data_IF_972006984747
#
_entry.id   IF_972006984747
#
_cell.length_a   1.000
_cell.length_b   1.000
_cell.length_c   1.000
_cell.angle_alpha   90.00
_cell.angle_beta   90.00
_cell.angle_gamma   90.00
#
_symmetry.space_group_name_H-M   'P 1'
#
loop_
_entity.id
_entity.type
_entity.pdbx_description
1 polymer ?
#
# COMPACT_ATOMS: atom_id res chain seq x y z
N UNK A 1 -24.29 12.62 5.40
CA UNK A 1 -23.65 12.55 4.25
C UNK A 1 -22.42 13.49 4.47
N UNK A 2 -21.63 13.98 3.20
CA UNK A 2 -20.94 14.94 3.22
C UNK A 2 -21.67 16.35 3.09
N UNK A 3 -22.55 16.28 2.65
CA UNK A 3 -23.31 17.76 2.54
C UNK A 3 -23.92 18.78 3.70
N UNK A 4 -24.13 17.45 4.48
CA UNK A 4 -24.83 17.63 5.78
C UNK A 4 -23.89 18.64 6.99
N UNK A 5 -21.89 17.53 6.52
CA UNK A 5 -21.31 18.03 7.50
C UNK A 5 -21.05 19.60 6.85
N UNK A 6 -20.80 19.83 5.85
CA UNK A 6 -20.56 20.97 5.56
C UNK A 6 -21.61 22.10 5.68
N UNK A 7 -22.89 21.74 5.57
CA UNK A 7 -23.84 22.89 5.83
C UNK A 7 -23.52 22.95 7.68
N UNK A 8 -23.38 21.98 8.20
CA UNK A 8 -23.10 22.52 9.95
C UNK A 8 -22.18 22.95 10.24
N UNK A 9 -20.87 23.21 9.03
CA UNK A 9 -19.94 24.01 9.10
C UNK A 9 -20.11 25.26 9.59
N UNK A 10 -19.18 26.18 10.84
CA UNK A 10 -19.45 27.37 11.41
C UNK A 10 -18.24 28.45 10.58
N UNK A 11 -18.82 29.08 8.97
CA UNK A 11 -18.01 30.00 8.91
C UNK A 11 -17.70 31.30 9.59
N UNK A 12 -18.69 31.36 10.60
CA UNK A 12 -18.38 33.01 11.30
C UNK A 12 -16.76 32.25 12.07
N UNK A 13 -16.33 31.29 12.87
CA UNK A 13 -15.18 31.10 13.52
C UNK A 13 -14.35 31.11 12.74
N UNK A 14 -14.18 31.73 11.25
CA UNK A 14 -12.92 32.05 10.22
C UNK A 14 -12.73 33.34 10.90
N UNK A 15 -11.70 33.89 10.75
CA UNK A 15 -11.09 35.22 10.82
C UNK A 15 -11.31 35.43 9.32
N UNK A 16 -11.25 37.31 9.62
CA UNK A 16 -12.16 37.88 8.43
C UNK A 16 -10.76 38.39 7.99
N UNK A 17 -9.69 38.73 8.79
CA UNK A 17 -8.47 39.50 8.52
C UNK A 17 -7.68 38.45 8.21
N UNK A 18 -5.97 38.97 7.94
CA UNK A 18 -5.41 38.19 7.21
C UNK A 18 -4.55 37.84 8.85
N UNK A 19 -4.47 36.05 8.73
CA UNK A 19 -4.05 35.32 9.60
C UNK A 19 -2.41 34.90 9.57
N UNK A 20 -1.71 35.64 11.00
CA UNK A 20 -0.82 34.84 11.25
C UNK A 20 -0.10 33.39 10.76
N UNK A 21 0.67 33.09 10.53
CA UNK A 21 1.02 31.70 10.74
C UNK A 21 0.70 30.27 11.97
N UNK A 22 1.02 31.45 13.36
CA UNK A 22 0.70 30.53 14.42
C UNK A 22 -0.85 30.53 14.01
N UNK A 23 -1.59 31.55 13.69
CA UNK A 23 -3.12 31.00 13.82
C UNK A 23 -3.68 30.16 12.81
N UNK A 24 -2.88 30.49 11.58
CA UNK A 24 -3.27 29.18 10.39
C UNK A 24 -3.08 27.29 10.93
N UNK A 25 -1.71 27.80 11.65
CA UNK A 25 -1.28 26.49 12.62
C UNK A 25 -2.42 25.66 13.15
N UNK A 26 -3.02 26.57 13.87
CA UNK A 26 -3.97 26.30 15.32
C UNK A 26 -5.28 26.09 14.42
N UNK A 27 -5.95 26.72 13.43
CA UNK A 27 -6.93 26.76 12.33
C UNK A 27 -6.77 25.00 12.01
N UNK A 28 -5.67 24.77 11.86
CA UNK A 28 -5.49 23.39 10.85
C UNK A 28 -5.56 22.25 12.31
N UNK A 29 -5.02 22.76 12.97
CA UNK A 29 -5.03 21.46 14.06
C UNK A 29 -6.61 21.49 14.51
N UNK A 30 -7.67 22.02 14.88
CA UNK A 30 -8.93 22.55 14.86
C UNK A 30 -9.47 21.53 14.36
N UNK A 31 -9.34 22.08 13.29
CA UNK A 31 -9.89 21.32 11.15
C UNK A 31 -9.62 20.05 11.84
N UNK A 32 -8.37 19.43 11.65
CA UNK A 32 -7.87 18.24 11.79
C UNK A 32 -8.14 17.16 13.17
N UNK A 33 -9.06 18.01 14.07
CA UNK A 33 -9.30 16.84 15.49
C UNK A 33 -10.90 16.29 14.73
N UNK A 34 -11.56 17.02 14.12
CA UNK A 34 -12.73 16.22 13.35
C UNK A 34 -12.46 15.39 12.33
N UNK A 35 -12.98 14.26 12.96
CA UNK A 35 -12.40 12.80 12.55
C UNK A 35 -13.04 12.91 10.52
N UNK A 36 -13.83 13.66 10.38
CA UNK A 36 -14.70 13.52 8.83
C UNK A 36 -13.70 14.60 8.27
N UNK A 37 -13.00 15.58 8.54
CA UNK A 37 -11.85 16.75 7.87
C UNK A 37 -11.15 15.66 8.44
N UNK A 38 -10.23 15.16 9.04
CA UNK A 38 -8.98 14.38 8.80
C UNK A 38 -9.11 13.19 7.67
N UNK A 39 -10.06 12.60 7.55
CA UNK A 39 -10.12 11.29 6.67
C UNK A 39 -9.99 12.03 5.63
N UNK A 40 -10.63 12.98 5.02
CA UNK A 40 -9.98 13.47 3.43
C UNK A 40 -8.69 14.20 3.56
N UNK A 41 -8.28 15.21 4.82
CA UNK A 41 -7.17 15.81 4.27
C UNK A 41 -6.10 14.96 4.20
N UNK A 42 -5.95 13.85 4.73
CA UNK A 42 -4.75 12.74 4.58
C UNK A 42 -5.19 11.83 3.60
N UNK A 43 -5.91 12.27 2.47
CA UNK A 43 -6.01 11.07 1.78
C UNK A 43 -5.51 11.34 0.48
N UNK A 44 -4.56 11.14 -0.11
CA UNK A 44 -3.59 11.17 -1.48
C UNK A 44 -4.02 10.49 -2.46
N UNK A 45 -3.64 10.73 -3.58
CA UNK A 45 -3.91 10.12 -4.91
C UNK A 45 -2.35 9.53 -4.65
N UNK A 46 -2.47 8.09 -5.11
CA UNK A 46 -1.04 7.06 -5.18
C UNK A 46 -2.08 6.69 -7.11
N UNK A 47 -0.63 6.04 -7.22
CA UNK A 47 -0.57 4.76 -8.76
C UNK A 47 -1.25 3.59 -8.45
N UNK A 48 -1.29 2.92 -9.56
CA UNK A 48 -1.40 1.39 -8.92
C UNK A 48 -0.80 0.95 -9.14
N UNK A 49 0.64 1.55 -9.20
CA UNK A 49 1.82 0.61 -8.92
C UNK A 49 2.33 2.01 -8.62
N UNK A 50 3.09 1.47 -6.89
CA UNK A 50 3.93 2.11 -6.51
C UNK A 50 5.33 1.33 -6.16
N UNK A 51 6.37 2.17 -5.27
CA UNK A 51 7.36 1.21 -5.30
C UNK A 51 7.06 1.91 -3.27
N UNK A 52 6.91 0.05 -2.79
CA UNK A 52 6.58 -0.03 -1.39
C UNK A 52 7.96 -0.94 -0.68
N UNK A 53 8.13 -0.37 0.36
CA UNK A 53 9.63 -1.20 1.18
C UNK A 53 8.88 -1.82 2.07
N UNK A 54 9.38 -3.36 1.92
CA UNK A 54 9.32 -4.40 2.86
C UNK A 54 10.12 -4.53 4.05
N UNK A 55 10.33 -4.04 5.04
CA UNK A 55 11.44 -3.61 5.99
C UNK A 55 12.14 -5.16 6.17
N UNK A 56 13.55 -4.88 6.12
CA UNK A 56 14.35 -6.05 6.19
C UNK A 56 14.92 -6.68 4.86
N UNK A 57 13.78 -6.28 4.23
CA UNK A 57 14.00 -7.35 2.92
C UNK A 57 14.04 -6.27 1.64
N UNK A 58 13.51 -4.90 1.00
CA UNK A 58 13.90 -3.69 0.39
C UNK A 58 12.79 -3.71 -0.33
N UNK A 59 13.42 -2.75 -1.81
CA UNK A 59 12.30 -1.96 -2.36
C UNK A 59 11.50 -2.87 -3.18
N UNK A 60 10.28 -2.73 -3.28
CA UNK A 60 9.48 -3.77 -4.02
C UNK A 60 8.70 -2.59 -4.89
N UNK A 61 8.20 -3.57 -6.02
CA UNK A 61 7.27 -2.82 -6.85
C UNK A 61 6.31 -3.17 -6.81
N UNK A 62 5.00 -2.10 -6.50
CA UNK A 62 3.23 -3.07 -5.48
C UNK A 62 2.66 -2.80 -6.59
N UNK A 63 1.65 -3.69 -6.94
CA UNK A 63 0.34 -3.38 -7.21
C UNK A 63 -0.48 -2.96 -6.01
N UNK A 64 -1.47 -1.88 -6.58
CA UNK A 64 -2.44 -1.10 -5.47
C UNK A 64 -3.98 -1.22 -5.77
N UNK A 65 -4.41 -2.97 -5.40
CA UNK A 65 -5.42 -3.20 -5.92
C UNK A 65 -6.22 -3.43 -5.09
N UNK A 66 -7.26 -2.24 -5.83
CA UNK A 66 -8.39 -1.77 -5.43
C UNK A 66 -10.13 -2.96 -5.20
N UNK A 67 -9.95 -4.14 -6.02
CA UNK A 67 -10.30 -5.09 -6.20
C UNK A 67 -10.14 -6.17 -4.76
N UNK A 68 -8.97 -6.16 -4.44
CA UNK A 68 -8.85 -6.93 -3.59
C UNK A 68 -9.22 -6.90 -2.28
N UNK A 69 -10.15 -7.43 -1.34
CA UNK A 69 -10.97 -7.53 -0.58
C UNK A 69 -10.63 -8.86 0.17
N UNK A 70 -9.39 -9.19 0.24
CA UNK A 70 -8.91 -10.28 1.08
C UNK A 70 -8.42 -9.85 2.20
N UNK A 71 -8.21 -10.66 3.37
CA UNK A 71 -7.58 -10.16 4.59
C UNK A 71 -6.23 -9.83 4.67
N UNK A 72 -5.48 -10.16 3.90
CA UNK A 72 -4.10 -10.23 3.34
C UNK A 72 -3.32 -9.75 2.27
N UNK A 73 -2.60 -8.69 2.09
CA UNK A 73 -2.02 -8.82 0.65
C UNK A 73 -1.15 -9.69 0.26
N UNK A 74 -0.87 -10.15 -0.77
CA UNK A 74 -0.40 -10.97 -1.84
C UNK A 74 1.28 -11.07 -1.96
N UNK A 75 2.37 -11.43 -1.33
CA UNK A 75 3.82 -11.17 -1.92
C UNK A 75 4.20 -12.42 -2.38
N UNK A 76 4.70 -12.96 -3.14
CA UNK A 76 5.48 -13.86 -4.53
C UNK A 76 6.82 -13.75 -3.75
N UNK A 77 7.38 -14.86 -3.74
CA UNK A 77 8.60 -14.96 -3.09
C UNK A 77 8.93 -16.50 -3.39
N UNK A 78 10.83 -16.46 -4.16
CA UNK A 78 11.32 -17.76 -4.26
C UNK A 78 10.72 -19.32 -3.82
N UNK A 79 11.24 -19.15 -2.38
CA UNK A 79 11.03 -20.56 -1.68
C UNK A 79 10.15 -20.41 -0.34
N UNK A 80 9.11 -21.53 -0.24
CA UNK A 80 8.57 -21.05 1.05
C UNK A 80 8.46 -22.51 1.76
N UNK A 81 8.54 -22.23 3.25
CA UNK A 81 8.17 -23.68 3.87
C UNK A 81 7.42 -23.40 4.92
N UNK A 82 6.06 -23.71 5.12
CA UNK A 82 5.53 -23.59 7.07
C UNK A 82 6.09 -25.16 7.50
N UNK A 83 6.61 -24.51 8.29
CA UNK A 83 6.97 -25.99 9.79
C UNK A 83 7.04 -24.91 11.17
N UNK A 84 5.60 -25.93 11.31
CA UNK A 84 4.75 -25.44 12.93
C UNK A 84 4.36 -23.77 12.57
N UNK A 85 4.55 -22.99 13.71
CA UNK A 85 4.52 -22.06 13.86
C UNK A 85 5.43 -21.03 13.20
N UNK A 86 5.84 -21.23 11.93
CA UNK A 86 6.92 -20.27 11.69
C UNK A 86 6.95 -20.86 10.14
N UNK A 87 7.08 -19.23 9.60
CA UNK A 87 7.36 -19.34 7.93
C UNK A 87 8.67 -19.46 7.43
N UNK A 88 9.49 -20.03 6.92
CA UNK A 88 10.86 -19.93 6.16
C UNK A 88 10.72 -19.64 4.79
N UNK A 89 10.85 -18.59 4.34
CA UNK A 89 11.28 -18.02 2.56
C UNK A 89 12.24 -16.85 2.59
N UNK A 90 12.24 -17.59 1.32
CA UNK A 90 13.34 -16.84 0.47
C UNK A 90 13.42 -15.95 -0.80
N UNK A 91 14.07 -15.08 -0.74
CA UNK A 91 13.38 -13.90 -2.04
C UNK A 91 14.71 -13.20 -2.25
N UNK A 92 14.93 -13.35 -3.70
CA UNK A 92 16.45 -12.81 -4.10
C UNK A 92 17.42 -13.06 -3.60
N UNK A 93 17.79 -14.38 -2.96
CA UNK A 93 19.17 -14.65 -2.25
C UNK A 93 18.88 -14.45 -0.39
N UNK A 94 18.12 -13.64 -0.09
CA UNK A 94 17.82 -13.35 0.90
C UNK A 94 16.83 -14.37 2.08
N UNK A 95 17.55 -14.44 2.94
CA UNK A 95 16.43 -15.71 4.13
C UNK A 95 15.96 -15.52 4.94
N UNK A 96 14.93 -15.49 5.12
CA UNK A 96 13.97 -14.97 6.56
C UNK A 96 12.90 -16.23 7.02
N UNK A 97 12.91 -15.46 8.33
CA UNK A 97 12.20 -16.56 9.09
C UNK A 97 11.01 -15.78 9.88
N UNK A 98 9.67 -15.74 9.90
CA UNK A 98 8.76 -15.37 10.10
C UNK A 98 7.76 -16.28 11.19
N UNK A 99 7.22 -15.38 12.10
CA UNK A 99 5.58 -16.07 12.61
C UNK A 99 4.91 -16.21 11.61
N UNK A 100 3.96 -17.60 11.90
CA UNK A 100 3.00 -18.14 10.69
C UNK A 100 1.62 -17.19 11.47
N UNK A 101 1.04 -16.52 11.07
CA UNK A 101 -0.07 -15.37 11.53
C UNK A 101 -1.75 -16.49 11.34
N UNK A 102 -1.48 -16.77 9.75
CA UNK A 102 -2.59 -17.96 10.01
C UNK A 102 -2.34 -18.31 9.00
N UNK A 103 -3.80 -18.76 7.56
CA UNK A 103 -3.67 -19.23 6.47
C UNK A 103 -4.38 -18.70 5.30
N UNK A 104 -4.66 -18.50 4.19
CA UNK A 104 -6.02 -17.39 3.53
C UNK A 104 -6.10 -18.73 2.31
N UNK A 105 -7.23 -18.13 2.11
CA UNK A 105 -7.44 -19.15 0.42
C UNK A 105 -8.05 -17.63 -0.79
N UNK A 106 -7.10 -18.07 -1.58
CA UNK A 106 -7.80 -17.20 -2.44
C UNK A 106 -9.48 -17.70 -3.01
N UNK A 107 -10.02 -16.39 -2.91
CA UNK A 107 -11.61 -16.13 -3.11
C UNK A 107 -11.91 -17.43 -4.59
N UNK A 108 -11.17 -16.90 -5.65
CA UNK A 108 -11.60 -17.23 -7.00
C UNK A 108 -11.05 -18.51 -7.48
N UNK A 109 -10.37 -19.47 -6.55
CA UNK A 109 -9.75 -20.60 -6.86
C UNK A 109 -10.32 -22.11 -6.88
N UNK A 110 -10.49 -22.86 -7.64
CA UNK A 110 -11.29 -24.12 -7.72
C UNK A 110 -10.61 -24.88 -6.76
N UNK A 111 -9.08 -25.07 -6.86
CA UNK A 111 -8.41 -25.84 -6.00
C UNK A 111 -7.98 -24.76 -4.80
N UNK A 112 -8.31 -25.32 -4.24
CA UNK A 112 -7.61 -24.77 -2.58
C UNK A 112 -6.03 -24.59 -2.58
N UNK A 113 -5.96 -23.51 -2.46
CA UNK A 113 -4.46 -23.10 -2.39
C UNK A 113 -4.09 -21.91 -1.49
N UNK A 114 -3.86 -22.68 -0.16
CA UNK A 114 -3.67 -21.87 1.09
C UNK A 114 -2.47 -21.30 0.82
N UNK A 115 -2.24 -20.24 1.65
CA UNK A 115 -1.44 -19.12 1.70
C UNK A 115 -0.88 -18.97 3.11
N UNK A 116 0.09 -19.12 3.25
CA UNK A 116 0.80 -18.71 5.10
C UNK A 116 0.65 -17.55 5.00
N UNK A 117 -0.06 -16.81 5.93
CA UNK A 117 0.08 -15.20 6.02
C UNK A 117 1.19 -15.05 7.39
N UNK A 118 2.07 -13.92 7.02
CA UNK A 118 2.68 -13.11 8.57
C UNK A 118 2.94 -11.74 8.54
N UNK A 119 2.85 -11.38 9.40
CA UNK A 119 2.75 -9.87 9.32
C UNK A 119 4.23 -9.46 8.80
N UNK A 120 4.45 -7.91 8.65
CA UNK A 120 5.44 -7.82 7.72
C UNK A 120 5.27 -6.07 8.10
N UNK A 121 6.44 -5.44 8.15
CA UNK A 121 6.05 -4.05 8.78
C UNK A 121 6.61 -3.35 7.08
N UNK A 122 5.72 -2.56 6.30
CA UNK A 122 5.90 -2.09 5.26
C UNK A 122 6.67 -0.46 5.77
N UNK A 123 6.99 0.44 4.34
CA UNK A 123 7.42 1.76 4.20
C UNK A 123 6.80 2.16 3.35
N UNK A 124 5.79 3.01 3.51
CA UNK A 124 5.39 3.74 1.73
C UNK A 124 5.68 5.20 2.12
N UNK A 125 5.49 5.81 1.36
CA UNK A 125 5.15 7.49 1.53
C UNK A 125 6.05 7.95 2.56
N UNK A 126 6.95 7.58 2.97
CA UNK A 126 7.70 8.15 4.71
C UNK A 126 6.56 7.76 6.15
N UNK A 127 6.30 6.83 5.59
CA UNK A 127 4.84 6.43 7.02
C UNK A 127 5.56 4.95 7.01
N UNK A 128 5.49 4.77 8.27
CA UNK A 128 6.10 3.26 8.64
C UNK A 128 4.58 2.40 8.78
N UNK A 129 4.30 0.98 8.70
CA UNK A 129 3.29 0.52 8.92
C UNK A 129 3.50 -1.15 9.23
N UNK A 130 3.10 -1.44 10.88
CA UNK A 130 3.16 -2.67 11.28
C UNK A 130 2.02 -3.30 11.34
N UNK A 131 2.65 -4.66 11.48
CA UNK A 131 1.72 -5.66 11.51
C UNK A 131 0.81 -5.76 9.84
N UNK A 132 1.55 -5.38 8.76
CA UNK A 132 0.77 -5.55 7.24
C UNK A 132 0.60 -6.96 7.17
N UNK A 133 -0.86 -7.93 7.19
CA UNK A 133 -0.62 -8.92 6.72
C UNK A 133 -0.10 -9.32 5.69
N UNK A 134 0.83 -10.19 5.26
CA UNK A 134 1.12 -11.02 3.62
C UNK A 134 0.54 -12.24 3.78
N UNK A 135 0.60 -12.56 2.50
CA UNK A 135 -0.04 -13.94 2.40
C UNK A 135 1.21 -14.41 1.40
N UNK A 136 1.88 -15.81 1.40
CA UNK A 136 3.04 -16.09 0.73
C UNK A 136 2.83 -16.90 -0.03
N UNK A 137 3.24 -16.84 -1.51
CA UNK A 137 3.25 -17.58 -2.71
C UNK A 137 4.41 -17.66 -3.16
N UNK A 138 4.42 -19.00 -3.97
CA UNK A 138 5.84 -19.26 -4.83
C UNK A 138 5.07 -19.11 -6.26
N UNK A 139 3.95 -18.91 -6.51
CA UNK A 139 3.16 -19.46 -8.10
C UNK A 139 3.78 -17.63 -8.51
N UNK A 140 3.80 -17.88 -9.57
CA UNK A 140 4.07 -16.87 -10.51
C UNK A 140 3.00 -16.37 -10.55
N UNK A 141 3.01 -14.30 -10.36
CA UNK A 141 2.06 -14.12 -10.35
C UNK A 141 2.75 -12.34 -11.17
N UNK A 142 1.71 -11.77 -11.53
CA UNK A 142 2.33 -10.58 -12.97
C UNK A 142 2.46 -9.32 -11.69
N UNK A 143 2.23 -9.19 -10.64
CA UNK A 143 3.27 -8.39 -9.39
C UNK A 143 3.76 -9.22 -8.82
N UNK A 144 5.22 -8.83 -8.22
CA UNK A 144 5.40 -9.50 -7.11
C UNK A 144 4.81 -9.09 -5.47
N UNK A 145 4.45 -8.11 -5.35
CA UNK A 145 3.24 -7.86 -4.10
C UNK A 145 1.98 -7.02 -4.71
N UNK A 146 1.02 -7.39 -4.19
CA UNK A 146 -0.45 -6.68 -4.33
C UNK A 146 -1.14 -6.19 -2.74
N UNK A 147 -1.24 -5.13 -2.40
CA UNK A 147 -1.40 -4.64 -1.63
C UNK A 147 -3.31 -4.56 -2.08
N UNK A 148 -3.68 -5.24 -0.36
CA UNK A 148 -5.08 -5.23 -0.90
C UNK A 148 -5.94 -3.93 -0.14
N UNK A 149 -7.41 -3.78 0.12
CA UNK A 149 -8.16 -2.70 0.21
C UNK A 149 -7.63 -2.49 1.83
N UNK A 150 -7.42 -3.34 2.28
CA UNK A 150 -7.29 -2.92 4.12
C UNK A 150 -5.98 -2.11 4.34
N UNK A 151 -5.01 -2.55 3.39
CA UNK A 151 -3.81 -2.37 3.53
C UNK A 151 -3.34 -0.32 3.25
N UNK A 152 -4.16 -0.43 1.63
CA UNK A 152 -4.61 0.93 0.58
C UNK A 152 -5.66 1.91 1.90
N UNK A 153 -6.30 1.22 2.81
CA UNK A 153 -6.91 2.11 3.44
C UNK A 153 -6.38 2.83 4.39
N UNK A 154 -5.33 1.81 5.19
CA UNK A 154 -4.53 2.65 6.13
C UNK A 154 -3.38 3.53 5.49
N UNK A 155 -2.72 3.02 4.26
CA UNK A 155 -1.54 4.16 3.52
C UNK A 155 -2.46 5.17 3.46
N UNK A 156 -3.90 5.37 3.28
CA UNK A 156 -4.80 6.53 3.32
C UNK A 156 -4.79 6.98 1.75
N UNK A 157 -4.67 6.21 0.83
CA UNK A 157 -4.29 6.61 -0.28
C UNK A 157 -5.93 6.57 -1.35
N UNK A 158 -5.74 6.96 -2.44
CA UNK A 158 -7.08 6.64 -3.52
C UNK A 158 -6.42 6.45 -4.07
N UNK A 159 -6.35 5.35 -5.41
CA UNK A 159 -5.89 4.94 -6.51
C UNK A 159 -5.98 5.03 -7.82
N UNK A 160 -5.27 6.06 -8.65
CA UNK A 160 -5.71 6.42 -9.62
C UNK A 160 -5.08 5.31 -10.99
N UNK A 161 -6.20 4.86 -11.88
CA UNK A 161 -5.73 3.28 -12.50
C UNK A 161 -5.11 3.79 -13.65
N UNK A 162 -4.72 4.92 -14.52
CA UNK A 162 -4.37 5.77 -15.03
C UNK A 162 -2.92 6.11 -15.02
N UNK A 163 -2.16 6.18 -13.89
CA UNK A 163 -0.80 6.90 -13.15
C UNK A 163 -0.11 5.79 -12.25
N UNK A 164 1.50 5.91 -12.50
CA UNK A 164 2.33 4.92 -12.31
C UNK A 164 3.33 5.70 -11.25
N UNK A 165 3.81 5.15 -10.25
CA UNK A 165 5.00 5.99 -8.94
C UNK A 165 4.54 7.31 -8.93
N UNK A 166 3.37 7.92 -8.66
CA UNK A 166 2.55 9.03 -8.39
C UNK A 166 3.09 9.78 -6.59
N UNK A 167 3.67 8.76 -5.78
CA UNK A 167 4.30 8.51 -4.32
C UNK A 167 5.36 8.01 -4.28
N UNK A 168 5.79 7.48 -5.08
CA UNK A 168 6.83 6.64 -5.11
C UNK A 168 7.80 6.82 -6.52
N UNK A 169 9.34 6.44 -6.32
CA UNK A 169 10.48 6.73 -7.67
C UNK A 169 10.19 4.71 -8.02
N UNK A 170 10.17 5.16 -9.35
CA UNK A 170 11.00 3.73 -10.29
C UNK A 170 12.16 3.50 -10.19
N UNK A 171 13.01 4.35 -10.35
CA UNK A 171 14.53 4.41 -10.27
C UNK A 171 15.39 3.76 -9.16
N UNK A 172 14.67 3.94 -7.82
CA UNK A 172 14.80 3.05 -6.92
C UNK A 172 15.16 1.76 -7.16
N UNK A 173 14.59 1.13 -7.91
CA UNK A 173 14.10 -0.33 -8.12
C UNK A 173 14.83 -0.79 -9.22
N UNK A 174 15.69 -0.35 -9.85
CA UNK A 174 16.36 -0.69 -10.98
C UNK A 174 17.64 -2.09 -11.07
N UNK A 175 17.53 -2.03 -9.74
CA UNK A 175 18.79 -3.45 -9.56
C UNK A 175 17.59 -4.39 -8.26
N UNK A 176 16.92 -4.47 -8.46
CA UNK A 176 15.70 -5.58 -8.29
C UNK A 176 15.42 -6.38 -9.57
N UNK A 177 15.72 -7.70 -9.23
CA UNK A 177 15.51 -8.71 -10.06
C UNK A 177 13.98 -9.07 -9.59
N UNK A 178 12.70 -8.04 -9.15
CA UNK A 178 11.22 -8.72 -9.73
C UNK A 178 10.94 -8.89 -10.87
N UNK A 179 10.32 -9.58 -11.04
CA UNK A 179 9.51 -9.83 -12.69
C UNK A 179 8.98 -9.08 -13.20
N UNK A 180 7.95 -8.54 -12.41
CA UNK A 180 7.64 -6.81 -12.56
C UNK A 180 8.10 -6.15 -13.26
N UNK A 181 9.11 -5.59 -12.79
CA UNK A 181 10.22 -4.62 -13.16
C UNK A 181 10.93 -4.71 -14.33
N UNK A 182 10.65 -6.30 -15.27
CA UNK A 182 10.84 -6.16 -16.79
C UNK A 182 9.92 -6.00 -17.48
N UNK A 183 9.09 -5.80 -17.36
CA UNK A 183 7.93 -5.56 -18.10
C UNK A 183 7.61 -4.22 -18.37
N UNK A 184 7.67 -3.48 -17.38
CA UNK A 184 7.07 -2.05 -17.26
C UNK A 184 7.48 -1.27 -17.99
N UNK A 185 9.14 -0.68 -17.95
CA UNK A 185 9.81 0.35 -18.65
C UNK A 185 9.06 0.64 -20.09
N UNK A 186 9.71 0.05 -20.97
CA UNK A 186 9.24 0.10 -22.20
C UNK A 186 7.74 0.05 -22.51
N UNK A 187 6.88 -0.26 -21.85
CA UNK A 187 5.36 -0.32 -22.28
C UNK A 187 5.20 0.89 -21.76
N UNK A 188 5.57 1.13 -20.88
CA UNK A 188 4.69 2.57 -20.08
C UNK A 188 5.13 3.96 -21.10
N UNK A 189 6.39 3.75 -21.95
CA UNK A 189 7.35 4.56 -22.86
C UNK A 189 6.08 4.45 -24.64
N UNK A 190 5.76 3.54 -24.56
CA UNK A 190 4.75 3.50 -25.67
C UNK A 190 3.24 3.98 -25.07
N UNK A 191 2.76 3.36 -23.81
CA UNK A 191 1.30 4.17 -23.45
C UNK A 191 1.31 5.61 -23.36
N UNK A 192 2.45 6.07 -23.22
CA UNK A 192 2.49 7.76 -23.49
C UNK A 192 1.89 7.94 -23.85
N UNK A 193 2.59 7.57 -25.40
CA UNK A 193 2.27 8.24 -26.89
C UNK A 193 0.91 7.58 -27.21
N UNK A 194 0.40 7.28 -26.48
CA UNK A 194 -1.35 6.93 -26.95
C UNK A 194 -2.16 7.76 -25.92
#
# INVERSE_FOLDING_TARGET
GMGSNFQNYDMTTVPQEPTKEKDIVKLMVEYLQNPVHRRYAFNQEAGYHETVEIVDYGLVRAKFDTGNGTNASMFVVDKLDVDGKKVKWEKNGKKFVSKLVGMSKPEHVVKIDERPIIAAKLSFNNMVYDNVLLGLTTKDARSTLLINRDTLSRFKVSVNPHRKFVLSNWKEREDNTDATSKIDPPKTKIDLDK
#
